data_IF_767081975259
#
_entry.id   IF_767081975259
#
_cell.length_a   1.000
_cell.length_b   1.000
_cell.length_c   1.000
_cell.angle_alpha   90.00
_cell.angle_beta   90.00
_cell.angle_gamma   90.00
#
_symmetry.space_group_name_H-M   'P 1'
#
loop_
_entity.id
_entity.type
_entity.pdbx_description
1 polymer ?
#
# COMPACT_ATOMS: atom_id res chain seq x y z
N UNK A 1 -7.18 29.62 -27.57
CA UNK A 1 -6.05 28.19 -28.57
C UNK A 1 -5.09 27.45 -27.98
N UNK A 2 -5.07 26.57 -27.01
CA UNK A 2 -3.99 26.07 -25.71
C UNK A 2 -3.88 24.60 -26.31
N UNK A 3 -2.59 23.82 -27.18
CA UNK A 3 -2.28 22.48 -27.07
C UNK A 3 -0.77 22.42 -27.00
N UNK A 4 -0.81 21.44 -26.43
CA UNK A 4 0.22 20.16 -26.32
C UNK A 4 1.60 20.76 -25.95
N UNK A 5 1.93 20.82 -24.26
CA UNK A 5 3.63 20.94 -24.37
C UNK A 5 3.77 19.74 -22.87
N UNK A 6 3.01 19.22 -22.73
CA UNK A 6 3.38 18.50 -21.40
C UNK A 6 2.90 16.86 -21.67
N UNK A 7 2.91 16.29 -22.98
CA UNK A 7 2.57 15.05 -23.56
C UNK A 7 3.95 14.42 -23.65
N UNK A 8 5.07 14.89 -24.55
CA UNK A 8 6.18 14.60 -24.83
C UNK A 8 7.42 13.94 -24.55
N UNK A 9 7.14 14.14 -23.03
CA UNK A 9 8.75 13.95 -22.24
C UNK A 9 8.73 12.65 -21.20
N UNK A 10 7.69 11.64 -21.27
CA UNK A 10 7.64 9.90 -20.71
C UNK A 10 7.54 8.87 -21.49
N UNK A 11 7.88 9.13 -22.84
CA UNK A 11 8.28 8.15 -23.78
C UNK A 11 9.16 7.67 -23.79
N UNK A 12 10.59 7.94 -22.60
CA UNK A 12 12.34 7.27 -22.65
C UNK A 12 12.03 6.38 -21.22
N UNK A 13 11.52 5.49 -21.82
CA UNK A 13 11.94 4.04 -21.54
C UNK A 13 13.15 4.08 -19.96
N UNK A 14 12.67 3.87 -19.06
CA UNK A 14 13.33 2.65 -18.46
C UNK A 14 13.14 2.00 -18.69
N UNK A 15 14.22 1.05 -18.75
CA UNK A 15 14.41 -0.66 -19.49
C UNK A 15 13.68 -0.83 -18.14
N UNK A 16 12.26 -1.65 -18.30
CA UNK A 16 11.42 -2.92 -17.91
C UNK A 16 12.47 -4.03 -17.76
N UNK A 17 12.87 -4.24 -16.73
CA UNK A 17 14.43 -4.84 -16.55
C UNK A 17 13.68 -6.44 -16.55
N UNK A 18 14.24 -6.84 -17.56
CA UNK A 18 14.08 -8.23 -18.30
C UNK A 18 13.75 -9.42 -17.44
N UNK A 19 12.75 -9.65 -17.90
CA UNK A 19 11.81 -11.04 -17.10
C UNK A 19 12.22 -12.22 -16.37
N UNK A 20 13.88 -12.13 -15.95
CA UNK A 20 14.12 -13.32 -15.18
C UNK A 20 14.83 -13.09 -14.18
N UNK A 21 14.23 -13.34 -13.12
CA UNK A 21 14.96 -13.91 -11.65
C UNK A 21 14.61 -12.93 -10.62
N UNK A 22 13.82 -11.77 -10.47
CA UNK A 22 13.71 -10.76 -9.36
C UNK A 22 12.68 -11.28 -8.31
N UNK A 23 12.18 -12.48 -8.60
CA UNK A 23 11.51 -13.08 -7.34
C UNK A 23 12.39 -13.38 -6.09
N UNK A 24 11.47 -13.43 -4.55
CA UNK A 24 12.35 -13.96 -3.92
C UNK A 24 12.85 -15.31 -3.57
N UNK A 25 12.41 -16.04 -4.77
CA UNK A 25 13.28 -17.13 -4.96
C UNK A 25 12.54 -17.93 -6.35
N UNK A 26 13.33 -18.64 -6.59
CA UNK A 26 12.91 -19.33 -7.57
C UNK A 26 11.23 -20.40 -7.91
N UNK A 27 10.85 -20.67 -7.28
CA UNK A 27 8.69 -20.50 -6.68
C UNK A 27 8.02 -19.23 -6.99
N UNK A 28 8.50 -18.08 -6.99
CA UNK A 28 8.01 -17.17 -6.73
C UNK A 28 8.54 -15.89 -7.76
N UNK A 29 9.01 -16.13 -8.92
CA UNK A 29 9.65 -15.33 -10.20
C UNK A 29 8.45 -14.06 -10.30
N UNK A 30 9.33 -13.02 -10.25
CA UNK A 30 8.22 -12.06 -10.91
C UNK A 30 7.68 -11.82 -12.57
N UNK A 31 6.98 -11.80 -12.68
CA UNK A 31 6.44 -11.38 -14.32
C UNK A 31 4.77 -10.90 -13.74
N UNK A 32 5.12 -9.48 -14.83
CA UNK A 32 3.92 -8.82 -15.16
C UNK A 32 2.64 -9.11 -15.06
N UNK A 33 1.52 -8.52 -14.60
CA UNK A 33 0.74 -8.43 -15.03
C UNK A 33 -0.38 -7.73 -14.77
N UNK A 34 -0.77 -6.74 -15.21
CA UNK A 34 -1.70 -5.44 -15.19
C UNK A 34 -3.23 -6.02 -15.33
N UNK A 35 -3.55 -6.11 -14.47
CA UNK A 35 -5.41 -6.90 -14.30
C UNK A 35 -6.01 -6.38 -13.55
N UNK A 36 -5.69 -4.92 -13.34
CA UNK A 36 -6.95 -3.81 -13.13
C UNK A 36 -7.33 -4.28 -11.57
N UNK A 37 -6.18 -4.22 -10.80
CA UNK A 37 -5.81 -4.64 -8.87
C UNK A 37 -5.69 -3.49 -8.55
N UNK A 38 -6.90 -2.66 -7.82
CA UNK A 38 -6.32 -1.35 -6.73
C UNK A 38 -5.80 -2.08 -5.72
N UNK A 39 -5.30 -2.94 -5.26
CA UNK A 39 -4.62 -3.39 -4.23
C UNK A 39 -3.22 -4.01 -4.87
N UNK A 40 -2.07 -2.87 -4.51
CA UNK A 40 -0.50 -3.13 -5.07
C UNK A 40 -0.36 -4.36 -3.82
N UNK A 41 -0.60 -4.60 -2.83
CA UNK A 41 -0.23 -6.30 -1.93
C UNK A 41 -0.45 -7.90 -2.86
N UNK A 42 -1.85 -7.75 -3.45
CA UNK A 42 -2.39 -8.37 -4.47
C UNK A 42 -2.02 -8.15 -5.66
N UNK A 43 -2.15 -7.41 -6.37
CA UNK A 43 -1.26 -7.38 -7.67
C UNK A 43 0.33 -8.17 -7.58
N UNK A 44 1.17 -7.57 -6.60
CA UNK A 44 2.25 -7.80 -6.19
C UNK A 44 2.44 -9.68 -6.52
N UNK A 45 1.72 -10.29 -5.05
CA UNK A 45 1.45 -11.28 -5.17
C UNK A 45 1.34 -11.90 -6.42
N UNK A 46 0.19 -11.37 -7.24
CA UNK A 46 -0.23 -12.23 -8.29
C UNK A 46 1.31 -12.41 -9.44
N UNK A 47 2.04 -11.03 -9.68
CA UNK A 47 3.43 -10.91 -10.30
C UNK A 47 4.04 -11.98 -9.62
N UNK A 48 4.39 -12.55 -8.51
CA UNK A 48 5.33 -12.84 -7.76
C UNK A 48 4.45 -14.60 -7.87
N UNK A 49 3.85 -14.87 -8.49
CA UNK A 49 2.96 -16.36 -8.63
C UNK A 49 2.53 -17.04 -7.43
N UNK A 50 2.63 -16.41 -6.25
CA UNK A 50 1.94 -16.49 -4.84
C UNK A 50 0.27 -16.41 -5.36
N UNK A 51 -0.17 -16.14 -6.20
CA UNK A 51 -1.74 -16.04 -6.55
C UNK A 51 -1.55 -16.57 -8.29
N UNK A 52 -1.70 -17.65 -8.90
CA UNK A 52 -2.05 -17.80 -9.88
C UNK A 52 -3.32 -17.67 -10.52
N UNK A 53 -3.29 -16.08 -11.46
CA UNK A 53 -4.42 -15.72 -11.55
C UNK A 53 -4.70 -15.25 -13.20
N UNK A 54 -4.96 -15.90 -13.92
CA UNK A 54 -4.71 -15.94 -15.11
C UNK A 54 -5.40 -14.43 -15.73
N UNK A 55 -6.73 -13.97 -15.36
CA UNK A 55 -7.47 -13.11 -16.01
C UNK A 55 -8.33 -11.93 -14.50
N UNK A 56 -8.88 -10.56 -14.96
CA UNK A 56 -9.55 -10.36 -13.72
C UNK A 56 -11.05 -10.77 -13.48
N UNK A 57 -11.51 -11.67 -14.22
CA UNK A 57 -12.87 -12.49 -14.07
C UNK A 57 -12.37 -13.88 -12.74
N UNK A 58 -11.25 -14.09 -12.79
CA UNK A 58 -11.16 -15.44 -12.23
C UNK A 58 -11.01 -15.13 -10.74
N UNK A 59 -12.21 -15.94 -10.20
CA UNK A 59 -12.17 -15.57 -8.75
C UNK A 59 -10.98 -16.60 -7.60
N UNK A 60 -10.23 -15.80 -7.22
CA UNK A 60 -9.23 -16.31 -5.87
C UNK A 60 -10.00 -16.45 -4.44
N UNK A 61 -10.10 -17.98 -4.84
CA UNK A 61 -10.31 -19.02 -3.66
C UNK A 61 -9.63 -17.91 -1.93
N UNK A 62 -10.95 -18.07 -0.96
CA UNK A 62 -10.05 -18.22 0.19
C UNK A 62 -9.45 -17.83 1.03
N UNK A 63 -9.01 -19.16 0.74
CA UNK A 63 -7.72 -20.06 1.66
C UNK A 63 -6.39 -19.49 0.82
N UNK A 64 -6.79 -19.65 -0.73
CA UNK A 64 -5.52 -19.49 -1.06
C UNK A 64 -4.65 -17.76 -1.46
N UNK A 65 -5.66 -16.73 -1.08
CA UNK A 65 -5.40 -15.58 -0.81
C UNK A 65 -4.47 -15.26 1.05
N UNK A 66 -5.72 -16.05 1.75
CA UNK A 66 -4.82 -16.64 2.97
C UNK A 66 -3.35 -17.30 3.24
N UNK A 67 -2.93 -17.97 2.74
CA UNK A 67 -1.91 -18.58 2.07
C UNK A 67 -1.15 -17.36 1.95
N UNK A 68 -1.31 -17.14 0.78
CA UNK A 68 -0.45 -16.10 0.00
C UNK A 68 0.05 -14.76 0.51
N UNK A 69 -0.90 -14.24 1.71
CA UNK A 69 -0.92 -13.16 2.60
C UNK A 69 0.28 -13.48 3.54
N UNK A 70 0.18 -14.90 4.24
CA UNK A 70 1.03 -15.01 5.13
C UNK A 70 2.26 -15.71 4.38
N UNK A 71 2.10 -16.27 3.37
CA UNK A 71 3.60 -16.48 2.77
C UNK A 71 4.57 -15.86 1.95
N UNK A 72 3.93 -14.35 1.88
CA UNK A 72 4.50 -13.20 0.95
C UNK A 72 4.80 -12.42 1.84
N UNK A 73 3.81 -11.95 2.70
CA UNK A 73 4.30 -10.87 3.45
C UNK A 73 3.97 -11.10 5.20
N UNK A 74 4.14 -11.98 5.53
CA UNK A 74 4.64 -12.83 6.78
C UNK A 74 2.81 -12.57 7.93
N UNK A 75 1.70 -12.50 7.20
CA UNK A 75 0.51 -12.31 8.45
C UNK A 75 0.54 -13.06 9.47
N UNK A 76 0.01 -13.27 10.24
CA UNK A 76 -0.50 -13.98 11.52
C UNK A 76 -1.73 -14.85 10.52
N UNK A 77 -1.82 -16.29 10.72
CA UNK A 77 -2.95 -16.91 9.96
C UNK A 77 -4.04 -16.02 10.62
N UNK A 78 -4.26 -15.70 11.81
CA UNK A 78 -5.61 -14.89 12.57
C UNK A 78 -6.36 -13.83 11.88
N UNK A 79 -4.78 -13.07 11.18
CA UNK A 79 -5.35 -11.77 10.71
C UNK A 79 -5.67 -11.48 9.47
N UNK A 80 -4.60 -12.43 8.66
CA UNK A 80 -5.41 -13.48 7.12
C UNK A 80 -6.54 -14.05 6.78
N UNK A 81 -7.07 -14.43 7.72
CA UNK A 81 -8.19 -15.48 7.81
C UNK A 81 -9.57 -13.68 8.13
N UNK A 82 -9.28 -13.22 9.31
CA UNK A 82 -10.08 -11.95 9.14
C UNK A 82 -10.26 -11.06 8.03
N UNK A 83 -9.11 -10.43 7.54
CA UNK A 83 -9.36 -9.54 6.48
C UNK A 83 -9.49 -10.11 4.89
N UNK A 84 -9.02 -11.30 4.99
CA UNK A 84 -9.99 -11.68 3.70
C UNK A 84 -11.47 -12.02 3.75
N UNK A 85 -11.87 -12.94 5.09
CA UNK A 85 -13.28 -13.44 5.08
C UNK A 85 -13.75 -11.64 5.32
N UNK A 86 -13.60 -10.63 5.95
CA UNK A 86 -14.17 -9.00 6.18
C UNK A 86 -13.91 -8.85 4.85
N UNK A 87 -13.28 -8.78 3.96
CA UNK A 87 -12.84 -8.44 2.57
C UNK A 87 -14.07 -9.26 1.61
N UNK A 88 -14.07 -10.16 1.50
CA UNK A 88 -14.84 -10.89 1.06
C UNK A 88 -16.52 -10.70 1.26
N UNK A 89 -16.81 -10.42 2.51
CA UNK A 89 -18.40 -10.01 3.02
C UNK A 89 -18.40 -8.58 2.35
N UNK A 90 -17.60 -7.78 2.56
CA UNK A 90 -17.66 -6.30 2.21
C UNK A 90 -18.13 -6.41 0.45
N UNK A 91 -17.17 -7.39 -0.14
CA UNK A 91 -17.51 -7.29 -1.81
C UNK A 91 -19.05 -7.99 -1.64
N UNK A 92 -19.80 -8.70 -0.89
CA UNK A 92 -21.01 -9.16 -1.03
C UNK A 92 -20.30 -10.77 -1.73
N UNK A 93 -19.70 -11.55 -1.25
CA UNK A 93 -19.02 -12.70 -1.82
C UNK A 93 -18.84 -13.50 -0.78
N UNK A 94 -18.77 -15.09 -0.83
CA UNK A 94 -18.43 -16.23 0.35
C UNK A 94 -17.27 -17.02 0.14
N UNK A 95 -17.41 -17.15 -1.09
CA UNK A 95 -16.33 -18.38 -1.22
C UNK A 95 -14.82 -17.50 -2.00
N UNK A 96 -14.80 -16.57 -2.09
CA UNK A 96 -14.08 -15.77 -2.80
C UNK A 96 -14.36 -14.76 -3.74
N UNK A 97 -13.49 -13.78 -4.14
CA UNK A 97 -13.44 -12.62 -5.32
C UNK A 97 -12.43 -13.06 -6.30
N UNK A 98 -12.79 -12.31 -7.31
CA UNK A 98 -12.21 -11.82 -8.58
C UNK A 98 -11.29 -10.29 -8.40
N UNK A 99 -10.39 -10.04 -9.16
CA UNK A 99 -9.76 -8.37 -9.36
C UNK A 99 -10.86 -7.38 -9.91
N UNK A 100 -11.80 -8.16 -10.76
CA UNK A 100 -12.69 -7.16 -11.27
C UNK A 100 -13.58 -6.76 -10.17
N UNK A 101 -13.81 -7.98 -9.23
CA UNK A 101 -14.74 -7.55 -8.38
C UNK A 101 -14.18 -6.94 -6.89
N UNK A 102 -12.70 -7.00 -6.60
CA UNK A 102 -12.14 -6.19 -5.75
C UNK A 102 -12.34 -4.37 -6.11
N UNK A 103 -11.94 -4.52 -7.30
CA UNK A 103 -12.28 -3.07 -7.96
C UNK A 103 -13.38 -2.74 -8.22
N UNK A 104 -14.37 -2.83 -7.56
CA UNK A 104 -15.61 -2.16 -7.12
C UNK A 104 -15.29 -1.17 -6.82
N UNK A 105 -16.05 -0.10 -7.19
CA UNK A 105 -15.79 1.26 -6.77
C UNK A 105 -17.02 1.37 -5.17
N UNK A 106 -16.36 2.11 -4.34
CA UNK A 106 -17.72 2.15 -3.33
C UNK A 106 -17.53 0.91 -2.19
N UNK A 107 -17.06 -0.06 -2.19
CA UNK A 107 -17.24 -1.58 -1.55
C UNK A 107 -15.34 -1.44 -0.64
N UNK A 108 -14.53 -1.98 -1.46
CA UNK A 108 -12.61 -1.56 -0.93
C UNK A 108 -12.16 -0.68 -1.30
N UNK A 109 -12.38 -0.91 -2.56
CA UNK A 109 -11.66 0.50 -3.71
C UNK A 109 -12.40 1.79 -3.01
N UNK A 110 -11.97 2.73 -3.18
CA UNK A 110 -12.11 3.91 -2.39
C UNK A 110 -11.49 4.98 -2.75
N UNK A 111 -11.95 6.25 -3.16
CA UNK A 111 -11.11 7.59 -3.10
C UNK A 111 -10.42 7.66 -2.17
N UNK A 112 -9.28 9.22 -2.73
CA UNK A 112 -8.21 9.44 -1.60
C UNK A 112 -7.18 8.62 -2.00
N UNK A 113 -6.64 7.60 -2.58
CA UNK A 113 -6.04 6.35 -3.02
C UNK A 113 -4.47 6.65 -2.69
N UNK A 114 -3.68 6.42 -1.89
CA UNK A 114 -2.31 7.37 -2.54
C UNK A 114 -1.44 6.64 -3.62
N UNK A 115 -1.87 6.19 -4.48
CA UNK A 115 -1.05 5.65 -5.34
C UNK A 115 -1.99 5.64 -7.26
N UNK A 116 -3.05 5.23 -6.79
CA UNK A 116 -4.46 5.21 -8.05
C UNK A 116 -5.15 6.89 -7.64
N UNK A 117 -5.49 6.99 -8.66
CA UNK A 117 -6.51 8.36 -8.87
C UNK A 117 -7.99 7.72 -8.34
N UNK A 118 -8.47 8.62 -7.94
CA UNK A 118 -10.32 8.91 -7.46
C UNK A 118 -10.92 8.21 -9.27
N UNK A 119 -12.11 7.94 -8.89
CA UNK A 119 -13.11 7.14 -9.72
C UNK A 119 -13.70 8.34 -10.62
N UNK A 120 -13.74 9.60 -10.49
CA UNK A 120 -14.02 10.46 -10.86
C UNK A 120 -12.99 11.58 -11.70
N UNK A 121 -11.71 10.81 -11.54
CA UNK A 121 -10.53 11.74 -12.08
C UNK A 121 -9.82 10.77 -13.11
N UNK A 122 -9.49 9.44 -12.85
CA UNK A 122 -9.41 9.16 -13.84
C UNK A 122 -9.20 7.39 -13.52
N UNK A 123 -7.86 6.73 -13.87
CA UNK A 123 -8.04 4.84 -13.68
C UNK A 123 -7.74 4.63 -11.91
N UNK A 124 -8.63 4.03 -11.25
CA UNK A 124 -8.74 3.97 -9.67
C UNK A 124 -8.24 2.46 -9.53
N UNK A 125 -7.43 1.52 -10.80
CA UNK A 125 -7.22 0.17 -10.77
C UNK A 125 -5.94 -0.08 -10.96
N UNK A 126 -5.63 1.06 -11.41
CA UNK A 126 -3.54 0.57 -12.05
C UNK A 126 -2.95 1.64 -11.36
N UNK A 127 -1.51 1.58 -11.10
CA UNK A 127 -0.82 3.16 -10.24
C UNK A 127 -0.82 4.00 -10.98
N UNK A 128 -0.60 4.89 -10.95
CA UNK A 128 -0.75 6.52 -11.69
C UNK A 128 0.60 6.68 -10.90
N UNK A 129 1.75 6.63 -11.94
CA UNK A 129 3.50 7.09 -11.92
C UNK A 129 3.10 8.51 -11.40
N UNK A 130 2.46 9.41 -11.98
CA UNK A 130 2.39 10.83 -11.37
C UNK A 130 2.12 11.30 -9.80
N UNK A 131 1.24 10.39 -9.44
CA UNK A 131 0.87 10.58 -8.58
C UNK A 131 1.84 9.65 -6.61
N UNK A 132 2.70 8.70 -7.73
CA UNK A 132 3.70 7.79 -6.97
C UNK A 132 4.89 9.03 -6.85
N UNK A 133 5.14 9.37 -8.20
CA UNK A 133 6.71 10.21 -7.93
C UNK A 133 6.26 11.84 -6.83
N UNK A 134 4.84 12.11 -7.11
CA UNK A 134 4.61 12.78 -6.21
C UNK A 134 4.69 12.57 -4.56
N UNK A 135 4.25 11.55 -4.08
CA UNK A 135 4.72 10.91 -3.30
C UNK A 135 5.77 11.07 -2.45
N UNK A 136 7.00 10.52 -3.22
CA UNK A 136 8.28 10.17 -2.90
C UNK A 136 8.83 11.77 -3.09
N UNK A 137 8.70 12.64 -4.05
CA UNK A 137 8.92 13.55 -3.70
C UNK A 137 8.77 14.45 -2.48
N UNK A 138 7.99 14.66 -2.27
CA UNK A 138 7.39 15.59 -0.92
C UNK A 138 7.93 14.45 0.19
N UNK A 139 8.91 13.75 0.17
CA UNK A 139 9.45 12.93 1.14
C UNK A 139 11.11 13.25 0.89
N UNK A 140 11.55 13.83 -0.19
CA UNK A 140 12.83 14.18 -0.75
C UNK A 140 12.96 15.56 -0.73
N UNK A 141 12.48 16.40 0.15
CA UNK A 141 12.69 17.84 0.56
C UNK A 141 13.24 18.10 1.79
N UNK A 142 13.90 16.85 2.19
CA UNK A 142 14.25 16.97 3.64
C UNK A 142 15.85 16.42 4.17
N UNK A 143 16.92 16.88 3.98
CA UNK A 143 17.99 16.01 4.70
C UNK A 143 19.03 14.90 4.14
N UNK A 144 20.15 15.35 3.01
CA UNK A 144 21.05 14.59 2.80
C UNK A 144 21.10 12.73 3.99
N UNK A 145 20.79 11.83 3.55
CA UNK A 145 21.13 10.20 3.87
C UNK A 145 20.52 9.57 2.96
N UNK A 146 21.89 8.46 2.86
CA UNK A 146 22.06 7.59 1.57
C UNK A 146 21.06 6.53 2.01
N UNK A 147 19.89 6.79 2.88
CA UNK A 147 19.03 5.45 2.87
C UNK A 147 17.79 6.17 3.67
N UNK A 148 16.98 6.73 2.24
CA UNK A 148 15.60 7.69 2.79
C UNK A 148 14.67 6.51 3.05
N UNK A 149 14.14 6.66 4.01
CA UNK A 149 12.79 6.02 4.89
C UNK A 149 11.78 6.77 4.91
N UNK A 150 10.65 6.55 5.11
CA UNK A 150 9.05 6.82 5.18
C UNK A 150 8.41 6.44 6.45
N UNK A 151 7.92 7.47 6.91
CA UNK A 151 7.46 7.56 8.45
C UNK A 151 5.79 6.97 8.27
N UNK A 152 5.07 6.61 9.68
CA UNK A 152 3.51 7.19 9.61
C UNK A 152 3.14 8.36 9.70
N UNK A 153 4.01 9.51 10.23
CA UNK A 153 3.78 10.82 10.38
C UNK A 153 3.67 10.93 8.87
N UNK A 154 4.67 10.81 7.52
CA UNK A 154 4.56 11.18 6.19
C UNK A 154 3.55 10.81 5.72
N UNK A 155 3.19 9.64 5.23
CA UNK A 155 2.26 8.83 5.12
C UNK A 155 0.49 9.63 5.61
N UNK A 156 0.25 10.11 7.46
CA UNK A 156 -0.98 10.37 8.10
C UNK A 156 -1.03 11.96 6.99
N UNK A 157 0.26 13.18 6.91
CA UNK A 157 0.45 14.05 5.74
C UNK A 157 0.06 14.04 4.76
N UNK A 158 0.31 12.73 4.07
CA UNK A 158 -0.37 12.91 3.00
C UNK A 158 -1.16 12.43 2.44
N UNK A 159 -1.25 11.00 3.18
CA UNK A 159 -3.25 10.75 3.49
C UNK A 159 -4.61 11.69 4.07
N UNK A 160 -4.11 12.50 4.68
CA UNK A 160 -4.76 14.06 5.05
C UNK A 160 -5.15 14.94 4.08
N UNK A 161 -3.80 15.05 3.57
CA UNK A 161 -3.81 16.04 2.10
C UNK A 161 -5.01 15.96 0.93
N UNK A 162 -4.82 14.22 0.28
CA UNK A 162 -5.64 13.78 -0.30
C UNK A 162 -7.05 13.62 0.16
N UNK A 163 -7.36 12.84 1.25
CA UNK A 163 -8.78 12.97 2.06
C UNK A 163 -9.65 14.56 2.28
N UNK A 164 -8.74 15.99 1.94
CA UNK A 164 -9.09 16.80 1.76
C UNK A 164 -9.75 17.37 0.41
N UNK A 165 -8.81 16.51 -0.32
CA UNK A 165 -9.67 16.41 -1.83
C UNK A 165 -10.75 15.91 -2.71
N UNK A 166 -11.39 14.89 -1.25
CA UNK A 166 -12.64 14.45 -1.75
C UNK A 166 -13.88 15.11 -1.33
N UNK A 167 -14.69 15.96 -2.38
CA UNK A 167 -15.77 16.68 -2.18
C UNK A 167 -17.10 16.11 -1.80
N UNK A 168 -16.92 14.92 -2.84
CA UNK A 168 -18.23 13.41 -3.03
C UNK A 168 -17.96 12.61 -1.80
N UNK A 169 -19.17 11.96 -1.13
CA UNK A 169 -19.06 10.86 -0.55
C UNK A 169 -20.06 9.56 -0.72
N UNK A 170 -20.53 9.83 -2.39
CA UNK A 170 -21.96 9.36 -2.84
C UNK A 170 -21.89 7.73 -3.00
N UNK A 171 -20.82 6.80 -2.78
CA UNK A 171 -21.07 5.55 -2.60
C UNK A 171 -20.16 5.01 -1.33
N UNK A 172 -19.67 5.50 -0.22
CA UNK A 172 -18.48 5.30 0.79
C UNK A 172 -18.86 6.66 1.51
N UNK A 173 -19.29 6.54 2.72
CA UNK A 173 -19.27 7.55 3.82
C UNK A 173 -17.42 8.16 4.15
N UNK A 174 -17.66 8.76 4.50
CA UNK A 174 -15.87 9.73 4.50
C UNK A 174 -14.96 8.60 6.05
N UNK A 175 -16.18 8.38 7.12
CA UNK A 175 -15.82 7.24 7.58
C UNK A 175 -15.00 5.91 7.70
N UNK A 176 -15.19 5.99 6.25
CA UNK A 176 -15.01 4.21 6.00
C UNK A 176 -13.55 4.58 4.75
N UNK A 177 -13.35 5.41 4.18
CA UNK A 177 -13.06 5.58 3.32
C UNK A 177 -11.40 6.07 4.17
N UNK A 178 -11.39 7.14 5.25
CA UNK A 178 -10.35 7.26 5.78
C UNK A 178 -9.93 6.36 6.59
N UNK A 179 -10.92 5.66 7.03
CA UNK A 179 -10.96 4.01 8.18
C UNK A 179 -9.83 2.99 6.70
N UNK A 180 -10.63 2.47 5.40
CA UNK A 180 -9.69 1.54 4.86
C UNK A 180 -8.16 1.91 4.60
N UNK A 181 -7.98 3.82 4.32
CA UNK A 181 -7.14 4.15 3.83
C UNK A 181 -5.67 3.92 4.81
N UNK A 182 -6.13 4.13 6.32
CA UNK A 182 -5.32 3.93 7.40
C UNK A 182 -4.78 3.05 6.97
N UNK A 183 -5.47 2.05 7.29
CA UNK A 183 -5.04 0.14 7.16
C UNK A 183 -4.61 -0.19 6.27
N UNK A 184 -4.53 0.50 4.92
CA UNK A 184 -3.49 0.54 3.73
C UNK A 184 -2.37 0.52 4.03
N UNK A 185 -1.94 2.15 4.66
CA UNK A 185 -0.68 2.75 4.73
C UNK A 185 -0.03 1.66 5.69
N UNK A 186 -0.51 1.48 7.38
CA UNK A 186 0.00 0.84 8.37
C UNK A 186 0.26 -0.35 8.24
N UNK A 187 -0.69 -1.24 6.95
CA UNK A 187 -0.04 -2.80 6.08
C UNK A 187 0.99 -2.39 5.34
N UNK A 188 1.06 -1.24 4.67
CA UNK A 188 2.47 -0.98 3.35
C UNK A 188 3.99 -0.89 4.45
N UNK A 189 3.43 -0.14 5.37
CA UNK A 189 4.35 0.55 6.37
C UNK A 189 4.74 -1.34 6.84
N UNK A 190 4.11 -1.78 7.41
CA UNK A 190 4.77 -2.94 7.91
C UNK A 190 5.12 -3.84 6.94
N UNK A 191 4.83 -4.43 5.93
CA UNK A 191 5.45 -4.82 4.68
C UNK A 191 6.07 -4.42 4.27
N UNK A 192 6.90 -3.35 4.35
CA UNK A 192 8.08 -2.64 3.59
C UNK A 192 9.15 -1.93 4.84
N UNK A 193 9.16 -2.51 5.91
CA UNK A 193 10.15 -2.03 7.16
C UNK A 193 11.42 -2.27 6.82
N UNK A 194 12.20 -1.44 6.98
CA UNK A 194 13.28 -1.69 7.03
C UNK A 194 13.88 -1.74 8.05
N UNK A 195 14.71 -3.27 8.77
CA UNK A 195 15.83 -3.47 9.44
C UNK A 195 17.07 -3.01 9.84
N UNK A 196 17.34 -2.53 10.30
CA UNK A 196 19.01 -2.14 10.84
C UNK A 196 19.73 -0.77 11.54
N UNK A 197 18.40 -0.34 12.16
CA UNK A 197 18.83 0.36 13.37
C UNK A 197 18.37 -0.46 14.62
N UNK A 198 19.55 -1.25 14.92
CA UNK A 198 19.88 -1.82 16.52
C UNK A 198 19.02 -2.86 17.15
N UNK A 199 17.48 -2.94 16.34
CA UNK A 199 16.38 -3.61 17.85
C UNK A 199 15.90 -5.46 17.46
N UNK A 200 16.95 -5.93 16.90
CA UNK A 200 16.85 -7.44 16.27
C UNK A 200 17.06 -8.36 17.43
N UNK A 201 17.54 -7.93 18.65
CA UNK A 201 17.54 -9.55 19.23
C UNK A 201 16.16 -10.20 19.71
N UNK A 202 16.41 -11.18 19.50
CA UNK A 202 15.49 -12.22 19.75
C UNK A 202 14.67 -12.47 21.42
N UNK A 203 15.31 -11.30 21.62
CA UNK A 203 15.14 -11.45 23.38
C UNK A 203 14.11 -10.27 23.50
N UNK A 204 13.97 -9.21 22.83
CA UNK A 204 13.08 -8.33 22.65
C UNK A 204 11.39 -9.15 23.31
N UNK A 205 11.54 -9.63 24.16
CA UNK A 205 10.14 -9.59 24.81
C UNK A 205 9.48 -8.53 25.39
N UNK A 206 8.20 -8.00 24.66
CA UNK A 206 7.17 -7.59 25.65
C UNK A 206 7.02 -6.08 26.04
N UNK A 207 8.02 -5.23 24.79
CA UNK A 207 8.39 -3.95 24.97
C UNK A 207 7.84 -3.40 24.27
N UNK A 208 6.66 -2.35 24.79
CA UNK A 208 6.49 -0.94 23.85
C UNK A 208 7.22 -0.18 23.56
N UNK A 209 7.59 -0.53 22.70
CA UNK A 209 9.14 0.64 22.12
C UNK A 209 8.57 1.30 21.08
N UNK A 210 8.19 2.54 20.79
CA UNK A 210 8.11 3.86 20.00
C UNK A 210 9.33 4.57 19.14
N UNK A 211 9.75 3.16 18.78
CA UNK A 211 10.75 3.27 17.63
C UNK A 211 9.75 3.18 16.12
N UNK A 212 10.03 4.65 15.35
CA UNK A 212 9.33 5.16 14.47
C UNK A 212 9.18 3.82 13.30
N UNK A 213 8.28 2.97 13.01
CA UNK A 213 8.26 2.50 11.95
C UNK A 213 8.60 2.88 10.39
N UNK A 214 9.79 2.31 9.90
CA UNK A 214 9.92 3.32 8.97
C UNK A 214 10.25 2.38 8.01
N UNK A 215 10.10 2.81 6.97
CA UNK A 215 9.61 1.90 5.30
C UNK A 215 10.90 2.51 4.67
N UNK A 216 11.48 1.69 3.50
CA UNK A 216 12.49 2.33 2.74
C UNK A 216 11.47 2.96 1.41
N UNK A 217 12.37 4.20 1.12
CA UNK A 217 11.06 5.14 0.03
C UNK A 217 11.49 3.90 -1.42
N UNK A 218 12.98 3.29 -1.50
CA UNK A 218 13.31 2.59 -2.84
C UNK A 218 12.21 1.20 -2.67
N UNK A 219 12.52 1.09 -1.99
CA UNK A 219 11.29 -0.52 -1.43
C UNK A 219 9.69 -0.30 -2.23
N UNK A 220 9.62 0.52 -1.32
CA UNK A 220 7.76 0.81 -1.63
C UNK A 220 7.95 1.76 -2.86
N UNK A 221 8.78 2.65 -3.46
CA UNK A 221 8.19 2.92 -5.26
C UNK A 221 8.48 1.79 -5.85
N UNK A 222 9.26 1.02 -6.00
CA UNK A 222 9.47 0.14 -6.61
C UNK A 222 7.75 -1.26 -6.68
N UNK A 223 7.53 -1.26 -5.33
CA UNK A 223 6.05 -2.07 -5.14
C UNK A 223 5.42 -1.27 -5.35
N UNK A 224 4.84 0.31 -5.03
CA UNK A 224 3.85 0.50 -6.18
C UNK A 224 3.92 0.82 -7.53
N UNK A 225 4.70 0.70 -8.08
CA UNK A 225 4.91 1.12 -9.71
C UNK A 225 5.18 0.04 -10.33
N UNK A 226 5.89 -0.71 -9.85
CA UNK A 226 5.96 -2.34 -10.51
C UNK A 226 5.16 -3.00 -9.91
N UNK A 227 4.57 -3.07 -9.08
CA UNK A 227 3.89 -3.85 -8.35
C UNK A 227 4.64 -5.14 -8.13
N UNK A 228 5.64 -4.85 -7.52
CA UNK A 228 6.97 -6.21 -7.48
C UNK A 228 7.74 -6.27 -5.78
N UNK A 229 8.38 -7.23 -5.41
CA UNK A 229 9.07 -7.05 -4.57
C UNK A 229 10.00 -7.06 -4.93
N UNK A 230 11.08 -5.72 -4.03
CA UNK A 230 12.34 -5.19 -4.57
C UNK A 230 13.51 -5.99 -3.73
N UNK A 231 13.18 -7.21 -4.20
CA UNK A 231 14.58 -8.39 -3.43
C UNK A 231 16.23 -7.70 -4.27
N UNK A 232 16.12 -7.53 -4.72
CA UNK A 232 17.41 -6.74 -5.84
C UNK A 232 17.94 -5.36 -4.77
N UNK A 233 17.11 -4.64 -4.28
CA UNK A 233 17.05 -4.01 -3.38
C UNK A 233 17.44 -3.68 -2.05
N UNK A 234 17.34 -5.84 -1.64
CA UNK A 234 17.76 -6.18 -0.20
C UNK A 234 16.54 -5.87 0.50
N UNK A 235 15.29 -5.90 -0.11
CA UNK A 235 14.02 -6.50 0.08
C UNK A 235 14.17 -7.63 0.75
N UNK A 236 13.10 -7.98 2.18
CA UNK A 236 12.86 -9.17 2.23
C UNK A 236 11.85 -9.59 3.23
N UNK A 237 11.39 -10.47 3.22
CA UNK A 237 9.98 -10.92 3.67
C UNK A 237 9.71 -10.25 5.15
N UNK A 238 8.76 -10.06 5.85
CA UNK A 238 8.92 -9.14 7.30
C UNK A 238 9.59 -10.30 8.15
N UNK A 239 10.09 -10.06 9.12
CA UNK A 239 10.74 -11.02 9.61
C UNK A 239 9.64 -11.35 11.41
N UNK A 240 9.33 -9.92 11.92
CA UNK A 240 7.82 -10.22 12.53
C UNK A 240 6.71 -10.45 11.76
N UNK A 241 5.20 -10.73 12.30
CA UNK A 241 4.18 -11.05 11.93
C UNK A 241 3.80 -9.60 11.61
N UNK A 242 2.98 -9.52 10.64
CA UNK A 242 1.55 -8.36 10.86
C UNK A 242 0.80 -9.00 10.94
N UNK A 243 -0.06 -8.53 12.20
CA UNK A 243 -0.98 -8.92 13.07
C UNK A 243 -1.65 -7.90 13.10
N UNK A 244 -3.03 -8.39 13.51
CA UNK A 244 -4.39 -7.06 13.85
C UNK A 244 -4.06 -6.34 14.86
N UNK A 245 -3.49 -6.64 16.30
CA UNK A 245 -3.53 -5.73 17.57
C UNK A 245 -2.33 -4.62 16.78
N UNK A 246 -1.02 -4.97 16.19
CA UNK A 246 -0.13 -4.38 15.90
C UNK A 246 -0.76 -3.12 14.65
N UNK A 247 -1.29 -4.02 13.93
CA UNK A 247 -2.28 -2.87 12.34
C UNK A 247 -3.54 -1.88 13.46
N UNK A 248 -4.44 -2.43 13.67
CA UNK A 248 -4.84 -1.73 14.87
C UNK A 248 -4.77 -0.79 15.73
N UNK A 249 -3.69 -0.75 16.52
CA UNK A 249 -2.48 0.63 17.43
C UNK A 249 -1.81 1.12 16.32
N UNK A 250 -1.25 1.00 15.41
CA UNK A 250 -0.88 1.96 14.15
C UNK A 250 -2.06 2.46 13.52
N UNK A 251 -3.40 2.55 13.18
CA UNK A 251 -4.54 2.86 12.64
C UNK A 251 -4.93 3.95 13.90
N UNK A 252 -4.60 3.58 15.07
CA UNK A 252 -5.12 4.68 16.22
C UNK A 252 -4.31 6.01 16.01
N UNK A 253 -2.66 5.20 16.16
CA UNK A 253 -1.62 6.39 15.84
C UNK A 253 -1.69 7.69 14.75
N UNK A 254 -2.20 6.74 13.49
CA UNK A 254 -2.02 7.32 12.32
C UNK A 254 -3.24 8.64 12.70
N UNK A 255 -4.45 8.22 12.91
CA UNK A 255 -5.29 8.70 13.62
C UNK A 255 -5.29 9.98 14.46
N UNK A 256 -4.65 9.61 15.20
CA UNK A 256 -3.81 10.96 15.90
C UNK A 256 -3.43 11.84 15.65
N UNK A 257 -2.07 11.35 14.91
CA UNK A 257 -1.50 11.93 14.08
C UNK A 257 -2.04 13.15 12.98
N UNK A 258 -3.29 12.28 12.82
CA UNK A 258 -4.44 13.53 11.58
C UNK A 258 -4.89 14.54 12.13
N UNK A 259 -5.58 14.21 13.23
CA UNK A 259 -6.17 14.86 14.23
C UNK A 259 -5.64 16.17 14.33
N UNK A 260 -4.22 15.70 14.99
CA UNK A 260 -3.25 16.90 15.53
C UNK A 260 -2.92 17.60 14.16
N UNK A 261 -2.40 17.02 12.86
CA UNK A 261 -2.48 18.07 12.18
C UNK A 261 -3.19 18.81 11.38
N UNK A 262 -4.37 18.21 11.36
CA UNK A 262 -5.72 19.27 11.17
C UNK A 262 -5.91 20.06 11.94
N UNK A 263 -5.75 20.26 13.17
CA UNK A 263 -6.01 21.39 13.96
C UNK A 263 -4.83 22.55 14.27
N UNK A 264 -3.25 21.61 13.18
CA UNK A 264 -2.14 23.17 13.28
C UNK A 264 -2.63 24.11 11.93
N UNK A 265 -3.12 23.37 11.24
CA UNK A 265 -3.83 24.05 9.44
C UNK A 265 -5.11 24.96 9.91
N UNK A 266 -6.00 25.64 11.19
CA UNK A 266 -6.70 26.09 11.83
C UNK A 266 -5.81 27.77 11.98
N UNK A 267 -6.12 28.69 11.37
CA UNK A 267 -5.53 29.79 12.02
C UNK A 267 -6.24 30.35 12.97
N UNK A 268 -6.24 30.02 14.35
CA UNK A 268 -6.04 31.22 14.89
C UNK A 268 -6.83 30.34 16.33
N UNK A 269 -5.82 30.05 17.22
CA UNK A 269 -5.63 29.66 18.65
C UNK A 269 -4.41 29.55 19.46
N UNK A 270 -3.82 30.90 18.79
CA UNK A 270 -2.74 31.59 19.98
C UNK A 270 -3.30 32.35 21.23
N UNK A 271 -3.63 32.40 21.76
CA UNK A 271 -3.41 33.22 22.80
C UNK A 271 -2.19 34.15 23.47
#
# INVERSE_FOLDING_TARGET
>A
MQQDISQEKYSEQQPLLKDHGSGPDALHPYHRKMLGCPCPAVASMINHSYLNVENSNQKIPIHKLIAALVECYNFSWTFAILIVVVGTLRLGKVLGFSIKELGEHGKIEHDASMTRLDVDKGNALEPNPGLIDELFKSLDSGVDSKSKTMTLEDFAKKKLELEKQVTKYDYQSKSAVNFLGRGEVCLALQAHRHLGTGFDSPKAKDVNQDGAMEANTSWMRTWFLEERLPVELGWKRPASKITIRRTWGMMKEMKARQDRLSQKDEPGMGL
#
